data_IF_720351750105
#
_entry.id   IF_720351750105
#
_cell.length_a   1.000
_cell.length_b   1.000
_cell.length_c   1.000
_cell.angle_alpha   90.00
_cell.angle_beta   90.00
_cell.angle_gamma   90.00
#
_symmetry.space_group_name_H-M   'P 1'
#
loop_
_entity.id
_entity.type
_entity.pdbx_description
1 polymer ?
#
# COMPACT_ATOMS: atom_id res chain seq x y z
N UNK A 1 4.86 15.13 -17.47
CA UNK A 1 3.26 15.73 -17.05
C UNK A 1 3.26 17.00 -16.13
N UNK A 2 1.93 17.49 -16.44
CA UNK A 2 1.79 18.98 -15.36
C UNK A 2 0.43 17.97 -14.73
N UNK A 3 1.14 18.55 -13.42
CA UNK A 3 0.19 17.97 -12.35
C UNK A 3 0.18 19.11 -11.23
N UNK A 4 -1.54 19.19 -11.08
CA UNK A 4 -2.11 20.40 -9.98
C UNK A 4 -2.16 19.40 -8.49
N UNK A 5 -1.80 19.70 -7.47
CA UNK A 5 -2.17 18.90 -6.51
C UNK A 5 -2.95 20.25 -5.26
N UNK A 6 -4.24 20.08 -5.05
CA UNK A 6 -4.78 20.51 -4.13
C UNK A 6 -4.64 20.15 -2.69
N UNK A 7 -4.35 20.98 -2.08
CA UNK A 7 -4.11 20.65 -0.50
C UNK A 7 -2.77 20.07 -0.22
N UNK A 8 -2.14 20.76 1.00
CA UNK A 8 -0.25 20.61 1.19
C UNK A 8 -0.58 19.87 2.84
N UNK A 9 -1.81 19.03 2.81
CA UNK A 9 -2.09 18.51 4.13
C UNK A 9 -1.11 16.87 4.10
N UNK A 10 -0.69 16.24 4.51
CA UNK A 10 -0.11 14.78 4.62
C UNK A 10 0.24 13.83 3.60
N UNK A 11 -1.16 13.48 2.51
CA UNK A 11 -0.85 13.03 1.19
C UNK A 11 -0.78 14.10 0.49
N UNK A 12 -1.07 14.98 0.16
CA UNK A 12 -0.75 15.91 -0.96
C UNK A 12 0.90 16.78 -0.90
N UNK A 13 1.28 16.35 0.69
CA UNK A 13 2.91 16.54 0.98
C UNK A 13 3.51 15.66 0.21
N UNK A 14 3.17 14.42 0.37
CA UNK A 14 3.62 13.09 0.67
C UNK A 14 3.65 12.78 -1.24
N UNK A 15 2.58 13.63 -1.93
CA UNK A 15 2.58 13.54 -3.13
C UNK A 15 3.38 14.09 -3.98
N UNK A 16 3.49 15.59 -3.40
CA UNK A 16 4.84 16.60 -4.01
C UNK A 16 6.25 15.84 -3.91
N UNK A 17 6.49 15.05 -2.93
CA UNK A 17 8.08 14.77 -2.53
C UNK A 17 8.27 13.98 -3.13
N UNK A 18 6.94 13.10 -3.30
CA UNK A 18 7.24 12.25 -4.98
C UNK A 18 7.49 12.00 -6.38
N UNK A 19 6.38 13.15 -6.64
CA UNK A 19 6.48 13.79 -7.77
C UNK A 19 7.76 14.50 -8.17
N UNK A 20 8.47 15.43 -6.96
CA UNK A 20 9.65 15.80 -7.56
C UNK A 20 10.29 15.68 -7.60
N UNK A 21 10.77 14.41 -6.76
CA UNK A 21 11.89 13.24 -7.38
C UNK A 21 12.07 12.96 -8.86
N UNK A 22 10.68 12.66 -9.30
CA UNK A 22 10.11 12.40 -10.85
C UNK A 22 10.36 13.38 -11.46
N UNK A 23 11.05 14.67 -11.06
CA UNK A 23 10.81 16.09 -12.42
C UNK A 23 9.76 15.83 -13.10
N UNK A 24 8.51 16.12 -12.47
CA UNK A 24 7.21 16.12 -13.02
C UNK A 24 6.87 17.56 -12.63
N UNK A 25 6.17 18.54 -13.66
CA UNK A 25 5.88 19.46 -13.74
C UNK A 25 4.80 19.87 -12.77
N UNK A 26 5.08 20.30 -11.63
CA UNK A 26 4.37 19.98 -10.28
C UNK A 26 3.86 21.59 -9.71
N UNK A 27 2.80 21.66 -9.57
CA UNK A 27 2.18 22.99 -9.12
C UNK A 27 1.19 22.24 -7.82
N UNK A 28 1.68 22.86 -6.23
CA UNK A 28 0.85 22.70 -4.98
C UNK A 28 0.03 23.62 -4.71
N UNK A 29 -1.41 23.75 -4.07
CA UNK A 29 -2.21 24.67 -3.91
C UNK A 29 -2.62 24.33 -2.70
N UNK A 30 -2.47 25.82 -1.66
CA UNK A 30 -2.85 25.30 -0.58
C UNK A 30 -3.62 27.07 0.37
N UNK A 31 -4.30 27.15 1.12
CA UNK A 31 -4.45 28.21 1.83
C UNK A 31 -3.61 29.12 3.28
N UNK A 32 -2.75 27.80 3.58
CA UNK A 32 -1.94 28.04 4.46
C UNK A 32 0.01 27.79 4.16
N UNK A 33 -0.20 29.55 4.21
CA UNK A 33 1.57 29.86 3.77
C UNK A 33 2.54 29.34 4.52
N UNK A 34 2.23 29.11 5.75
CA UNK A 34 3.33 28.06 6.49
C UNK A 34 3.84 27.06 6.33
N UNK A 35 3.02 26.27 6.20
CA UNK A 35 3.23 24.97 5.24
C UNK A 35 3.26 24.43 3.92
N UNK A 36 2.75 25.79 3.08
CA UNK A 36 4.13 25.47 1.92
C UNK A 36 4.82 26.06 1.67
N UNK A 37 5.12 27.40 2.48
CA UNK A 37 7.13 27.54 2.77
C UNK A 37 7.84 26.35 3.24
N UNK A 38 7.34 25.42 4.54
CA UNK A 38 8.34 24.05 4.48
C UNK A 38 8.38 23.55 3.13
N UNK A 39 7.46 23.13 2.69
CA UNK A 39 7.49 22.29 1.51
C UNK A 39 8.49 23.07 0.41
N UNK A 40 8.06 24.20 0.03
CA UNK A 40 9.05 24.82 -1.06
C UNK A 40 10.46 24.66 -0.64
N UNK A 41 10.50 25.18 0.68
CA UNK A 41 12.09 24.59 1.00
C UNK A 41 12.70 23.54 1.05
N UNK A 42 11.96 22.48 0.62
CA UNK A 42 12.50 21.04 0.85
C UNK A 42 12.84 20.68 -0.68
N UNK A 43 11.64 21.29 -1.51
CA UNK A 43 11.46 20.63 -2.94
C UNK A 43 11.28 21.27 -3.43
N UNK A 44 11.89 21.35 -4.97
CA UNK A 44 12.03 21.70 -6.45
C UNK A 44 10.52 21.72 -6.92
N UNK A 45 9.30 22.78 -6.20
CA UNK A 45 8.24 22.74 -7.19
C UNK A 45 7.32 24.25 -6.94
N UNK A 46 6.49 24.41 -7.87
CA UNK A 46 5.90 25.80 -7.48
C UNK A 46 5.15 25.26 -6.36
N UNK A 47 4.60 26.05 -5.44
CA UNK A 47 3.60 26.73 -4.63
C UNK A 47 2.48 27.67 -4.96
N UNK A 48 1.55 27.99 -4.63
CA UNK A 48 0.23 28.61 -4.92
C UNK A 48 -0.37 29.12 -3.60
N UNK A 49 0.03 30.34 -2.85
CA UNK A 49 -0.53 30.18 -1.74
C UNK A 49 -2.50 31.25 -2.06
N UNK A 50 -3.23 30.05 -2.00
CA UNK A 50 -4.41 30.49 -2.28
C UNK A 50 -5.84 29.47 -1.89
N UNK A 51 -7.09 29.65 -1.55
CA UNK A 51 -8.31 29.05 -1.97
C UNK A 51 -8.32 28.04 -3.45
N UNK A 52 -8.57 26.99 -3.26
CA UNK A 52 -9.02 25.96 -4.78
C UNK A 52 -10.29 26.08 -4.77
N UNK A 53 -10.64 26.80 -4.19
CA UNK A 53 -12.41 27.15 -4.44
C UNK A 53 -12.54 28.25 -5.70
N UNK A 54 -11.06 29.10 -5.67
CA UNK A 54 -11.19 30.21 -6.58
C UNK A 54 -11.17 30.04 -8.52
N UNK A 55 -11.77 30.05 -8.95
CA UNK A 55 -11.84 29.88 -10.49
C UNK A 55 -10.57 30.95 -10.80
N UNK A 56 -10.29 32.02 -10.18
CA UNK A 56 -8.77 32.40 -10.74
C UNK A 56 -7.67 31.98 -10.01
N UNK A 57 -7.60 31.04 -9.08
CA UNK A 57 -6.65 30.42 -8.51
C UNK A 57 -6.26 29.34 -9.49
N UNK A 58 -7.11 28.26 -9.58
CA UNK A 58 -7.00 27.30 -10.74
C UNK A 58 -6.46 28.23 -11.88
N UNK A 59 -6.88 28.85 -12.76
CA UNK A 59 -6.45 29.56 -13.98
C UNK A 59 -4.50 29.81 -13.78
N UNK A 60 -4.69 30.49 -12.49
CA UNK A 60 -2.98 30.97 -12.02
C UNK A 60 -2.28 29.92 -12.06
N UNK A 61 -2.88 28.74 -11.70
CA UNK A 61 -1.97 27.61 -11.42
C UNK A 61 -1.80 26.96 -12.59
N UNK A 62 -2.50 27.01 -14.19
CA UNK A 62 -2.42 26.91 -15.35
C UNK A 62 -3.53 25.38 -15.15
N UNK A 63 -4.16 24.94 -14.33
CA UNK A 63 -5.21 24.06 -14.74
C UNK A 63 -5.42 23.50 -15.86
N UNK A 64 -5.67 24.56 -16.99
CA UNK A 64 -6.28 24.38 -18.01
C UNK A 64 -5.03 23.20 -18.87
N UNK A 65 -4.29 23.32 -18.71
CA UNK A 65 -3.25 22.42 -19.03
C UNK A 65 -2.78 20.91 -18.60
N UNK A 66 -3.49 21.11 -17.43
CA UNK A 66 -3.37 20.10 -16.50
C UNK A 66 -3.63 18.82 -17.21
N UNK A 67 -2.77 17.64 -16.80
CA UNK A 67 -2.30 16.10 -17.38
C UNK A 67 -3.66 15.48 -15.91
N UNK A 68 -3.29 16.28 -14.74
CA UNK A 68 -3.73 15.64 -14.06
C UNK A 68 -4.39 16.61 -12.44
N UNK A 69 -5.20 16.89 -12.17
CA UNK A 69 -5.91 17.29 -10.71
C UNK A 69 -6.20 16.93 -9.68
N UNK A 70 -5.57 17.08 -9.05
CA UNK A 70 -5.34 16.48 -7.50
C UNK A 70 -5.90 17.09 -6.25
N UNK A 71 -7.14 16.51 -5.58
CA UNK A 71 -7.57 17.66 -4.76
C UNK A 71 -7.71 16.11 -3.34
N UNK A 72 -6.84 16.80 -2.19
CA UNK A 72 -6.48 15.74 -1.41
C UNK A 72 -6.50 16.88 -0.06
N UNK A 73 -7.44 18.00 0.16
CA UNK A 73 -7.47 18.66 1.24
C UNK A 73 -8.35 17.81 2.56
N UNK A 74 -8.55 18.64 3.81
CA UNK A 74 -9.20 17.77 4.44
C UNK A 74 -11.20 18.21 4.48
N UNK A 75 -11.59 18.59 3.92
CA UNK A 75 -12.69 18.60 3.51
C UNK A 75 -13.06 18.12 1.91
N UNK A 76 -13.86 17.04 1.72
CA UNK A 76 -14.99 16.14 1.08
C UNK A 76 -15.27 17.03 0.10
N UNK A 77 -16.32 17.86 0.24
CA UNK A 77 -17.18 18.49 -0.17
C UNK A 77 -16.15 19.74 -1.30
N UNK A 78 -15.30 20.61 -0.47
CA UNK A 78 -13.90 21.63 -1.07
C UNK A 78 -13.55 20.40 -2.69
N UNK A 79 -12.56 19.25 -2.05
CA UNK A 79 -12.24 17.99 -3.14
C UNK A 79 -12.91 18.13 -4.57
N UNK A 80 -14.31 17.85 -3.98
CA UNK A 80 -15.18 17.24 -4.84
C UNK A 80 -15.48 18.83 -5.99
N UNK A 81 -15.87 19.46 -5.64
CA UNK A 81 -15.93 20.81 -5.82
C UNK A 81 -14.66 21.63 -6.73
N UNK A 82 -13.50 21.72 -6.49
CA UNK A 82 -12.29 21.91 -6.99
C UNK A 82 -11.85 20.68 -7.97
N UNK A 83 -12.07 19.71 -8.32
CA UNK A 83 -12.12 18.61 -9.27
C UNK A 83 -13.42 18.78 -10.25
N UNK A 84 -14.55 19.35 -10.01
CA UNK A 84 -15.56 19.75 -10.79
C UNK A 84 -14.50 21.44 -12.09
N UNK A 85 -14.60 22.18 -10.96
CA UNK A 85 -14.15 23.68 -11.60
C UNK A 85 -12.64 22.81 -12.03
N UNK A 86 -11.88 22.03 -11.75
CA UNK A 86 -10.34 22.13 -13.00
C UNK A 86 -11.12 21.49 -13.82
N UNK A 87 -11.69 20.76 -13.67
CA UNK A 87 -12.45 19.92 -15.19
C UNK A 87 -13.04 20.60 -16.21
N UNK A 88 -14.01 21.51 -15.67
CA UNK A 88 -14.71 22.72 -16.75
C UNK A 88 -13.48 23.48 -17.05
N UNK A 89 -12.00 23.56 -16.51
CA UNK A 89 -11.26 24.91 -16.90
C UNK A 89 -10.71 24.20 -17.77
N UNK A 90 -10.91 22.86 -17.96
CA UNK A 90 -9.52 21.88 -18.96
C UNK A 90 -9.01 20.64 -18.78
N UNK A 91 -8.81 20.45 -17.26
CA UNK A 91 -7.70 19.32 -16.73
C UNK A 91 -8.49 17.89 -17.34
N UNK A 92 -7.41 17.55 -17.71
CA UNK A 92 -7.67 16.16 -18.71
C UNK A 92 -8.42 14.96 -17.66
N UNK A 93 -7.69 14.88 -16.41
CA UNK A 93 -8.14 13.77 -15.42
C UNK A 93 -8.07 14.70 -13.94
N UNK A 94 -8.95 14.17 -13.12
CA UNK A 94 -9.13 14.65 -11.79
C UNK A 94 -9.29 13.85 -10.47
N UNK A 95 -8.83 14.02 -9.65
CA UNK A 95 -8.87 12.38 -8.32
C UNK A 95 -9.34 13.54 -7.24
N UNK A 96 -10.42 12.91 -6.65
CA UNK A 96 -11.13 13.53 -5.20
C UNK A 96 -10.54 13.02 -3.83
N UNK A 97 -10.30 13.02 -3.03
CA UNK A 97 -10.13 12.49 -2.08
C UNK A 97 -11.75 12.66 -0.99
N UNK A 98 -12.12 11.28 -1.05
CA UNK A 98 -13.70 11.35 -0.16
C UNK A 98 -12.98 10.54 1.42
N UNK A 99 -14.41 11.02 2.25
CA UNK A 99 -14.66 10.65 3.64
C UNK A 99 -15.95 9.34 3.80
N UNK A 100 -16.96 9.67 2.59
CA UNK A 100 -17.68 9.42 2.45
C UNK A 100 -17.56 7.43 1.52
N UNK A 101 -17.78 6.71 2.44
CA UNK A 101 -17.85 5.24 1.90
C UNK A 101 -19.03 5.39 0.84
N UNK A 102 -19.83 5.61 0.74
CA UNK A 102 -21.20 5.83 -1.01
C UNK A 102 -20.26 6.53 -1.52
N UNK A 103 -19.41 7.35 -1.43
CA UNK A 103 -18.83 7.88 -2.99
C UNK A 103 -17.90 6.61 -4.15
N UNK A 104 -17.55 5.99 -2.82
CA UNK A 104 -16.65 4.49 -3.87
C UNK A 104 -16.91 3.44 -4.14
N UNK A 105 -18.70 3.34 -4.14
CA UNK A 105 -18.97 2.37 -5.00
C UNK A 105 -19.26 3.07 -6.60
N UNK A 106 -18.11 1.65 -6.95
CA UNK A 106 -17.69 1.51 -8.75
C UNK A 106 -19.50 2.01 -9.37
N UNK A 107 -20.68 1.68 -9.17
CA UNK A 107 -21.70 2.16 -9.71
C UNK A 107 -22.04 3.32 -10.12
N UNK A 108 -21.44 4.40 -9.25
CA UNK A 108 -21.41 5.54 -9.41
C UNK A 108 -20.20 5.96 -10.24
N UNK A 109 -19.62 5.36 -11.15
CA UNK A 109 -18.33 5.80 -11.40
C UNK A 109 -18.70 6.61 -12.72
N UNK A 110 -19.92 6.37 -13.35
CA UNK A 110 -20.27 7.17 -14.75
C UNK A 110 -20.98 8.29 -14.05
N UNK A 111 -21.81 8.49 -12.91
CA UNK A 111 -22.54 9.50 -12.23
C UNK A 111 -21.26 11.11 -11.88
N UNK A 112 -19.95 10.26 -11.13
CA UNK A 112 -19.30 11.11 -11.04
C UNK A 112 -18.08 11.67 -11.88
N UNK A 113 -18.18 10.95 -12.91
CA UNK A 113 -17.34 11.18 -14.31
C UNK A 113 -17.95 12.14 -15.03
N UNK A 114 -19.58 12.18 -15.29
CA UNK A 114 -20.20 13.37 -15.74
C UNK A 114 -20.01 14.58 -15.00
N UNK A 115 -20.02 14.41 -13.48
CA UNK A 115 -20.12 15.62 -12.79
C UNK A 115 -18.30 16.28 -12.95
N UNK A 116 -17.30 15.62 -13.51
CA UNK A 116 -16.05 15.91 -13.58
C UNK A 116 -15.09 15.40 -13.00
N UNK A 117 -15.35 14.18 -12.14
CA UNK A 117 -14.70 13.75 -11.27
C UNK A 117 -14.22 12.63 -11.70
N UNK A 118 -13.01 12.03 -12.66
CA UNK A 118 -12.44 11.02 -13.21
C UNK A 118 -12.39 9.58 -12.22
N UNK A 119 -11.83 10.22 -10.69
CA UNK A 119 -11.52 9.35 -9.69
C UNK A 119 -11.59 9.35 -8.35
N UNK A 120 -11.86 8.69 -7.75
CA UNK A 120 -12.48 8.67 -6.14
C UNK A 120 -11.32 7.86 -5.27
N UNK A 121 -10.75 8.57 -4.15
CA UNK A 121 -9.87 7.63 -3.24
C UNK A 121 -10.48 8.06 -1.81
N UNK A 122 -10.22 6.93 -1.30
CA UNK A 122 -10.79 6.96 0.03
C UNK A 122 -9.64 6.19 0.49
N UNK A 123 -8.51 7.33 1.17
CA UNK A 123 -7.79 5.99 1.88
C UNK A 123 -7.79 5.19 3.24
N UNK A 124 -9.25 5.56 3.88
CA UNK A 124 -9.30 4.51 5.45
C UNK A 124 -9.48 3.35 4.47
N UNK A 125 -10.25 3.20 3.18
CA UNK A 125 -10.70 1.97 2.58
C UNK A 125 -9.35 1.12 2.18
N UNK A 126 -8.66 1.81 1.35
CA UNK A 126 -6.74 1.16 0.91
C UNK A 126 -6.04 0.77 2.25
N UNK A 127 -6.21 1.28 3.41
CA UNK A 127 -5.96 0.58 4.25
C UNK A 127 -6.55 -0.24 5.19
N UNK A 128 -7.89 -0.46 5.01
CA UNK A 128 -8.76 -1.25 5.49
C UNK A 128 -8.56 -2.27 4.70
N UNK A 129 -8.35 -2.46 3.10
CA UNK A 129 -8.27 -3.30 2.63
C UNK A 129 -6.76 -4.47 2.72
N UNK A 130 -5.63 -3.49 3.24
CA UNK A 130 -4.32 -3.57 3.43
C UNK A 130 -4.51 -4.97 4.78
N UNK A 131 -4.92 -4.38 5.39
CA UNK A 131 -4.92 -4.30 7.09
C UNK A 131 -6.18 -6.41 6.97
N UNK A 132 -7.07 -5.98 6.02
CA UNK A 132 -7.76 -7.57 5.95
C UNK A 132 -7.33 -8.46 5.38
N UNK A 133 -6.28 -8.08 4.45
CA UNK A 133 -5.55 -9.15 3.48
C UNK A 133 -4.20 -9.63 4.30
N UNK A 134 -4.04 -8.60 4.99
CA UNK A 134 -2.52 -8.64 6.13
C UNK A 134 -3.35 -10.19 7.23
N UNK A 135 -4.18 -10.04 7.14
CA UNK A 135 -5.02 -10.73 8.49
C UNK A 135 -5.48 -12.44 8.33
N UNK A 136 -5.58 -12.62 6.83
CA UNK A 136 -5.53 -13.71 6.16
C UNK A 136 -4.00 -14.93 6.58
N UNK A 137 -3.18 -14.11 6.53
CA UNK A 137 -1.90 -15.17 7.01
C UNK A 137 -1.16 -13.96 8.54
N UNK A 138 -1.50 -14.84 9.43
CA UNK A 138 -0.55 -14.75 10.49
C UNK A 138 0.98 -14.58 10.40
N UNK A 139 1.43 -15.55 9.82
CA UNK A 139 3.37 -15.58 9.70
C UNK A 139 4.01 -14.60 8.62
N UNK A 140 2.53 -13.71 7.93
CA UNK A 140 3.33 -12.79 6.80
C UNK A 140 3.17 -11.27 7.24
N UNK A 141 4.29 -10.48 6.60
CA UNK A 141 4.82 -9.29 7.16
C UNK A 141 3.10 -8.62 6.11
N UNK A 142 3.86 -9.03 4.54
CA UNK A 142 2.72 -7.94 4.09
C UNK A 142 2.60 -9.01 2.75
N UNK A 143 1.14 -9.08 2.09
CA UNK A 143 0.55 -9.75 1.08
C UNK A 143 -0.30 -8.87 -0.10
N UNK A 144 0.30 -9.53 -1.23
CA UNK A 144 0.05 -8.85 -2.39
C UNK A 144 -0.33 -9.63 -2.99
N UNK A 145 -2.05 -9.88 -3.61
CA UNK A 145 -2.88 -10.83 -4.35
C UNK A 145 -2.89 -9.83 -5.86
N UNK A 146 -2.44 -10.63 -6.74
CA UNK A 146 -2.22 -9.90 -8.00
C UNK A 146 -3.28 -11.03 -9.25
N UNK A 147 -4.19 -10.69 -9.66
CA UNK A 147 -5.16 -10.74 -10.36
C UNK A 147 -6.22 -12.59 -9.76
N UNK A 148 -6.74 -11.70 -8.33
CA UNK A 148 -7.06 -12.55 -7.62
C UNK A 148 -6.56 -14.04 -6.97
N UNK A 149 -5.29 -13.53 -7.28
CA UNK A 149 -3.93 -14.21 -6.62
C UNK A 149 -3.72 -15.86 -6.99
N UNK A 150 -3.93 -15.69 -9.00
CA UNK A 150 -3.25 -16.04 -9.62
C UNK A 150 -1.87 -16.15 -9.35
N UNK A 151 -0.81 -14.91 -9.04
CA UNK A 151 0.18 -14.62 -8.22
C UNK A 151 0.20 -14.05 -6.98
N UNK A 152 1.04 -14.31 -6.00
CA UNK A 152 0.63 -13.97 -4.53
C UNK A 152 2.43 -13.91 -4.44
N UNK A 153 2.72 -12.18 -3.83
CA UNK A 153 3.52 -11.97 -3.03
C UNK A 153 3.72 -11.74 -1.29
N UNK A 154 4.54 -13.04 -1.41
CA UNK A 154 4.60 -12.50 0.16
C UNK A 154 5.97 -12.11 1.34
N UNK A 155 5.81 -11.24 1.83
CA UNK A 155 6.72 -10.36 2.62
C UNK A 155 6.77 -11.52 3.83
N UNK A 156 7.95 -11.96 4.05
CA UNK A 156 8.42 -12.97 5.47
C UNK A 156 9.16 -12.53 6.06
N UNK A 157 9.52 -12.22 7.14
CA UNK A 157 10.94 -11.85 8.26
C UNK A 157 10.61 -13.44 8.47
N UNK A 158 11.66 -13.41 7.95
CA UNK A 158 12.92 -14.93 8.13
C UNK A 158 13.74 -14.82 9.74
N UNK A 159 13.55 -16.38 10.68
CA UNK A 159 14.09 -16.38 11.64
C UNK A 159 15.27 -17.71 11.48
N UNK A 160 15.63 -17.99 12.98
CA UNK A 160 16.45 -18.95 12.73
C UNK A 160 15.80 -20.58 12.43
N UNK A 161 14.82 -20.81 12.08
CA UNK A 161 13.92 -21.81 11.95
C UNK A 161 13.67 -22.14 10.04
N UNK A 162 13.85 -20.85 9.62
CA UNK A 162 14.17 -20.92 8.49
C UNK A 162 15.36 -22.01 7.45
N UNK A 163 14.79 -22.77 6.79
CA UNK A 163 15.44 -23.53 6.06
C UNK A 163 16.59 -23.49 4.59
N UNK A 164 16.24 -22.45 4.51
CA UNK A 164 16.73 -21.98 3.14
C UNK A 164 17.59 -20.53 3.74
N UNK A 165 18.29 -20.81 4.64
CA UNK A 165 19.11 -19.59 4.83
C UNK A 165 20.67 -19.83 4.84
N UNK A 166 21.51 -19.15 4.06
CA UNK A 166 23.02 -18.89 4.05
C UNK A 166 22.94 -19.98 2.17
N UNK A 167 21.90 -20.21 1.67
CA UNK A 167 22.09 -20.67 0.50
C UNK A 167 22.05 -19.86 -1.08
N UNK A 168 23.14 -19.92 -1.46
CA UNK A 168 22.79 -19.05 -3.29
C UNK A 168 21.08 -19.61 -3.84
N UNK A 169 20.81 -17.88 -4.22
CA UNK A 169 19.49 -17.89 -4.90
C UNK A 169 19.33 -18.60 -5.68
N UNK A 170 20.44 -19.10 -7.02
CA UNK A 170 20.86 -19.49 -8.24
C UNK A 170 20.29 -21.50 -7.84
N UNK A 171 20.69 -21.53 -6.50
CA UNK A 171 20.44 -23.28 -6.04
C UNK A 171 19.11 -23.57 -5.46
N UNK A 172 18.43 -21.94 -4.85
CA UNK A 172 17.39 -22.35 -4.80
C UNK A 172 16.14 -21.78 -5.65
N UNK A 173 16.15 -20.52 -6.30
CA UNK A 173 15.41 -20.08 -7.32
C UNK A 173 15.42 -20.30 -8.76
N UNK A 174 15.34 -21.93 -8.99
CA UNK A 174 15.95 -22.82 -10.19
C UNK A 174 14.62 -22.59 -10.99
N UNK A 175 14.49 -22.40 -12.72
CA UNK A 175 13.09 -22.36 -13.49
C UNK A 175 11.66 -22.82 -12.90
N UNK A 176 11.82 -24.49 -12.49
CA UNK A 176 10.88 -24.84 -12.06
C UNK A 176 10.42 -24.66 -10.34
N UNK A 177 11.36 -23.97 -9.60
CA UNK A 177 10.95 -23.69 -8.47
C UNK A 177 9.77 -22.88 -8.28
N UNK A 178 9.08 -23.82 -7.07
CA UNK A 178 7.48 -22.80 -6.63
C UNK A 178 7.37 -21.43 -6.43
N UNK A 179 8.85 -20.88 -6.08
CA UNK A 179 8.47 -19.45 -5.71
C UNK A 179 9.49 -18.20 -6.90
N UNK A 180 10.13 -17.86 -6.39
CA UNK A 180 11.26 -16.57 -6.72
C UNK A 180 11.42 -15.19 -5.99
N UNK A 181 13.02 -15.21 -5.08
CA UNK A 181 13.14 -14.17 -4.13
C UNK A 181 13.16 -13.00 -5.26
N UNK A 182 12.23 -11.54 -4.84
CA UNK A 182 12.38 -10.50 -5.77
C UNK A 182 12.76 -9.13 -4.82
N UNK A 183 12.96 -9.23 -3.85
CA UNK A 183 13.58 -8.08 -2.83
C UNK A 183 13.78 -8.93 -1.39
N UNK A 184 14.80 -8.47 -0.90
CA UNK A 184 15.34 -8.70 -0.09
C UNK A 184 15.70 -6.86 1.23
N UNK A 185 15.04 -7.48 1.63
CA UNK A 185 15.27 -5.95 2.77
C UNK A 185 15.70 -6.30 4.32
N UNK A 186 17.11 -5.71 3.92
CA UNK A 186 18.27 -6.23 5.55
C UNK A 186 18.57 -5.13 6.06
N UNK A 187 17.87 -4.75 7.45
CA UNK A 187 18.57 -3.70 7.86
C UNK A 187 17.91 -2.56 7.57
N UNK A 188 18.75 -1.12 7.02
CA UNK A 188 18.41 0.18 6.02
C UNK A 188 18.66 -0.42 4.47
N UNK A 189 19.09 -1.18 3.85
CA UNK A 189 19.26 -1.98 2.72
C UNK A 189 18.47 -2.23 1.73
N UNK A 190 18.11 -2.26 0.69
CA UNK A 190 16.97 -2.50 -0.19
C UNK A 190 17.83 -3.62 -1.06
N UNK A 191 17.59 -4.68 -1.47
CA UNK A 191 18.58 -5.71 -2.27
C UNK A 191 17.25 -6.20 -3.43
N UNK A 192 17.92 -5.81 -4.94
CA UNK A 192 16.89 -6.65 -5.87
C UNK A 192 17.90 -7.77 -5.97
N UNK A 193 17.77 -9.02 -5.42
CA UNK A 193 18.80 -10.15 -5.45
C UNK A 193 19.07 -10.87 -6.71
N UNK A 194 20.63 -11.22 -6.67
CA UNK A 194 21.16 -12.20 -7.87
C UNK A 194 21.29 -13.70 -7.29
N UNK A 195 21.56 -14.63 -8.03
CA UNK A 195 22.00 -15.75 -8.31
C UNK A 195 22.68 -15.89 -6.84
N UNK A 196 23.79 -15.11 -7.06
CA UNK A 196 24.71 -15.47 -5.71
C UNK A 196 24.45 -14.70 -4.18
N UNK A 197 23.52 -13.80 -4.17
CA UNK A 197 22.96 -13.28 -2.87
C UNK A 197 22.04 -14.42 -2.45
N UNK A 198 22.29 -14.22 -0.97
CA UNK A 198 21.61 -15.32 0.15
C UNK A 198 21.23 -14.52 1.26
N UNK A 199 19.93 -15.44 1.40
CA UNK A 199 19.03 -15.08 2.55
C UNK A 199 20.08 -14.72 3.66
N UNK A 200 19.75 -14.20 4.97
CA UNK A 200 19.96 -14.16 6.04
C UNK A 200 18.93 -14.01 6.90
N UNK A 201 19.44 -14.67 8.20
CA UNK A 201 18.06 -14.52 9.88
C UNK A 201 17.89 -12.60 9.75
N UNK A 202 16.94 -12.42 10.03
CA UNK A 202 16.40 -10.90 9.84
C UNK A 202 15.94 -10.68 8.98
N UNK A 203 15.90 -10.71 7.64
CA UNK A 203 15.92 -10.61 6.46
C UNK A 203 14.14 -10.24 6.52
N UNK A 204 14.09 -9.82 5.71
CA UNK A 204 12.29 -9.20 5.21
C UNK A 204 12.48 -9.32 3.88
N UNK A 205 12.14 -11.03 3.55
CA UNK A 205 12.73 -11.77 2.05
C UNK A 205 10.60 -11.77 1.18
N UNK A 206 11.03 -11.06 -0.07
CA UNK A 206 9.65 -10.97 -0.39
C UNK A 206 10.01 -12.26 -1.62
N UNK A 207 8.83 -13.09 -1.14
CA UNK A 207 8.61 -13.97 -2.21
C UNK A 207 7.13 -13.98 -3.19
N UNK A 208 7.79 -13.83 -4.46
CA UNK A 208 6.54 -14.28 -5.55
C UNK A 208 6.41 -16.04 -5.90
N UNK A 209 4.68 -16.11 -6.11
CA UNK A 209 4.81 -17.28 -5.86
C UNK A 209 2.96 -17.65 -6.65
N UNK A 210 2.33 -18.67 -6.81
CA UNK A 210 1.30 -18.89 -6.80
C UNK A 210 0.68 -19.34 -5.71
N UNK A 211 -0.49 -19.46 -5.56
CA UNK A 211 -1.82 -19.65 -4.20
C UNK A 211 -1.28 -21.09 -3.90
N UNK A 212 -1.10 -22.23 -4.62
CA UNK A 212 -1.34 -23.38 -4.54
C UNK A 212 0.62 -23.86 -3.91
N UNK A 213 1.55 -23.33 -3.88
CA UNK A 213 2.67 -23.06 -3.21
C UNK A 213 2.58 -22.41 -2.18
N UNK A 214 1.74 -21.57 -1.64
CA UNK A 214 2.19 -21.07 -0.10
C UNK A 214 2.21 -22.09 1.17
N UNK A 215 1.70 -23.15 1.25
CA UNK A 215 1.87 -23.72 2.00
C UNK A 215 3.29 -24.12 2.10
N UNK A 216 4.20 -24.97 0.79
CA UNK A 216 5.34 -25.46 0.77
C UNK A 216 6.64 -24.09 1.34
N UNK A 217 5.91 -22.62 1.10
CA UNK A 217 7.30 -21.60 1.30
C UNK A 217 6.94 -21.33 2.69
N UNK A 218 5.53 -21.85 3.61
CA UNK A 218 5.34 -21.65 4.77
C UNK A 218 6.25 -22.52 5.47
N UNK A 219 6.40 -23.78 5.40
CA UNK A 219 7.17 -24.97 5.59
C UNK A 219 8.43 -24.57 5.73
N UNK A 220 8.81 -24.35 4.48
CA UNK A 220 10.60 -24.02 4.34
C UNK A 220 11.11 -22.54 5.17
N UNK A 221 10.36 -21.47 5.26
CA UNK A 221 10.31 -20.57 6.26
C UNK A 221 10.28 -20.65 7.78
N UNK A 222 10.10 -22.28 8.09
CA UNK A 222 10.08 -22.80 9.42
C UNK A 222 8.28 -21.86 10.11
N UNK A 223 7.25 -21.62 9.73
CA UNK A 223 6.45 -20.94 9.91
C UNK A 223 5.05 -21.90 10.32
N UNK A 224 5.04 -23.22 10.55
CA UNK A 224 4.07 -24.18 10.20
C UNK A 224 3.16 -24.02 11.28
N UNK A 225 4.07 -23.60 12.27
CA UNK A 225 3.23 -23.60 13.72
C UNK A 225 2.53 -22.38 14.18
N UNK A 226 2.80 -21.39 13.31
CA UNK A 226 1.80 -20.23 13.34
C UNK A 226 0.23 -20.71 13.04
N UNK A 227 -1.05 -19.85 14.05
CA UNK A 227 -2.18 -20.52 14.37
C UNK A 227 -2.92 -19.22 13.16
N UNK A 228 -3.88 -19.31 12.14
CA UNK A 228 -4.53 -18.98 11.63
C UNK A 228 -5.53 -17.62 12.33
N UNK A 229 -5.47 -16.67 11.87
CA UNK A 229 -6.22 -15.56 12.64
C UNK A 229 -7.36 -15.42 12.49
N UNK A 230 -8.14 -16.42 13.73
CA UNK A 230 -9.96 -15.91 14.08
C UNK A 230 -10.40 -15.06 14.80
N UNK A 231 -9.36 -14.83 16.04
CA UNK A 231 -9.77 -13.77 17.02
C UNK A 231 -8.74 -12.77 16.73
N UNK A 232 -9.49 -10.71 16.61
CA UNK A 232 -8.78 -10.17 16.05
C UNK A 232 -9.10 -9.11 17.41
N UNK A 233 -8.19 -8.37 17.51
CA UNK A 233 -8.29 -7.22 18.99
C UNK A 233 -7.85 -5.76 18.12
N UNK A 234 -8.88 -5.02 17.91
CA UNK A 234 -8.47 -3.73 17.22
C UNK A 234 -8.74 -2.27 18.45
N UNK A 235 -7.37 -1.82 18.41
CA UNK A 235 -7.57 -0.67 19.70
C UNK A 235 -7.50 0.73 18.30
N UNK A 236 -8.69 1.09 18.74
CA UNK A 236 -9.07 2.53 17.81
C UNK A 236 -10.42 2.41 16.98
N UNK A 237 -11.53 2.51 17.24
CA UNK A 237 -12.64 2.74 16.37
C UNK A 237 -13.19 3.71 15.29
N UNK A 238 -11.41 3.99 14.71
CA UNK A 238 -11.76 5.50 13.37
C UNK A 238 -12.59 4.42 12.45
N UNK A 239 -12.35 5.15 11.20
CA UNK A 239 -13.41 4.58 9.88
C UNK A 239 -12.86 3.44 9.40
N UNK A 240 -11.27 3.38 9.53
CA UNK A 240 -10.24 2.55 9.06
C UNK A 240 -10.91 0.70 9.69
N UNK A 241 -10.80 0.79 11.04
CA UNK A 241 -11.58 0.10 12.13
C UNK A 241 -13.09 -0.57 11.35
N UNK A 242 -13.82 0.28 11.13
CA UNK A 242 -15.03 -0.18 10.85
C UNK A 242 -14.88 -1.15 9.35
N UNK A 243 -14.35 -0.17 8.58
CA UNK A 243 -14.08 -0.90 7.15
C UNK A 243 -13.18 -2.14 6.88
N UNK A 244 -12.33 -2.47 7.68
CA UNK A 244 -10.84 -3.71 8.14
C UNK A 244 -12.16 -4.74 8.54
N UNK A 245 -13.43 -4.48 9.77
CA UNK A 245 -14.00 -5.73 10.25
C UNK A 245 -15.27 -5.58 8.85
N UNK A 246 -15.65 -5.18 7.99
CA UNK A 246 -16.27 -5.60 6.85
C UNK A 246 -15.46 -6.09 6.08
N UNK A 247 -14.47 -5.98 5.80
CA UNK A 247 -13.74 -6.08 4.29
C UNK A 247 -12.69 -8.32 5.53
N UNK A 248 -12.91 -8.37 6.56
CA UNK A 248 -12.41 -9.27 7.08
C UNK A 248 -13.03 -10.95 6.95
N UNK A 249 -12.52 -11.89 6.29
CA UNK A 249 -13.24 -12.91 6.03
C UNK A 249 -14.38 -13.60 7.43
N UNK A 250 -15.39 -14.22 7.03
CA UNK A 250 -16.48 -14.11 7.54
C UNK A 250 -16.17 -15.42 8.69
N UNK A 251 -14.93 -16.17 8.63
CA UNK A 251 -14.50 -16.59 10.05
C UNK A 251 -13.92 -16.24 11.21
N UNK A 252 -13.91 -14.80 11.23
CA UNK A 252 -13.47 -13.89 11.57
C UNK A 252 -13.94 -13.24 13.15
N UNK A 253 -13.77 -13.35 14.13
CA UNK A 253 -14.29 -12.40 15.09
C UNK A 253 -13.61 -11.24 15.44
N UNK A 254 -13.66 -9.83 15.89
CA UNK A 254 -13.41 -8.45 16.12
C UNK A 254 -13.78 -8.31 17.56
N UNK A 255 -12.77 -7.40 18.63
CA UNK A 255 -13.21 -6.88 19.72
C UNK A 255 -12.40 -5.03 19.19
N UNK A 256 -13.72 -4.28 19.02
CA UNK A 256 -13.01 -2.79 19.11
C UNK A 256 -13.20 -2.49 19.82
N UNK A 257 -11.24 -1.47 21.05
CA UNK A 257 -11.76 -0.89 22.03
C UNK A 257 -11.57 0.52 21.32
N UNK A 258 -12.63 1.29 21.61
CA UNK A 258 -12.63 2.22 21.95
C UNK A 258 -12.52 3.57 23.21
N UNK A 259 -11.83 4.26 23.24
CA UNK A 259 -12.11 5.39 24.19
C UNK A 259 -12.84 6.28 24.72
N UNK A 260 -13.95 6.56 23.93
CA UNK A 260 -14.31 7.88 23.68
C UNK A 260 -16.28 6.78 23.88
N UNK A 261 -16.53 7.19 24.70
CA UNK A 261 -18.00 6.16 25.21
C UNK A 261 -19.23 6.43 23.78
N UNK A 262 -19.31 7.71 23.31
CA UNK A 262 -20.25 8.45 22.40
C UNK A 262 -20.28 7.68 21.44
N UNK A 263 -18.78 7.41 20.56
CA UNK A 263 -18.47 6.65 19.29
C UNK A 263 -18.15 5.25 19.66
N UNK A 264 -18.03 4.48 21.10
CA UNK A 264 -18.65 3.11 20.81
C UNK A 264 -20.17 3.02 20.70
N UNK A 265 -20.76 3.64 20.67
CA UNK A 265 -22.22 3.97 20.87
C UNK A 265 -23.04 4.17 19.34
N UNK A 266 -21.97 4.84 18.45
CA UNK A 266 -22.32 4.83 17.14
C UNK A 266 -21.33 3.67 16.25
N UNK A 267 -20.33 3.03 16.85
CA UNK A 267 -19.49 2.02 16.21
C UNK A 267 -20.53 0.43 16.45
N UNK A 268 -21.64 0.50 17.42
CA UNK A 268 -22.38 -0.78 17.25
C UNK A 268 -23.16 -0.21 16.45
N UNK A 269 -24.06 0.71 15.63
CA UNK A 269 -25.34 0.90 14.83
C UNK A 269 -23.91 0.02 13.21
N UNK A 270 -23.12 0.68 13.08
CA UNK A 270 -21.99 0.84 12.07
C UNK A 270 -21.20 -0.52 11.46
N UNK A 271 -21.26 -1.16 12.67
CA UNK A 271 -20.50 -3.01 12.77
C UNK A 271 -21.46 -3.97 12.80
N UNK A 272 -21.18 -4.91 12.37
CA UNK A 272 -21.80 -6.62 12.40
C UNK A 272 -21.85 -6.87 13.75
N UNK A 273 -22.84 -6.61 14.68
CA UNK A 273 -22.39 -6.94 15.50
C UNK A 273 -22.87 -8.58 16.37
N UNK A 274 -22.51 -9.38 15.27
CA UNK A 274 -22.73 -10.92 15.80
C UNK A 274 -21.30 -11.27 15.71
N UNK A 275 -20.65 -10.68 14.82
CA UNK A 275 -18.94 -10.78 14.69
C UNK A 275 -17.62 -9.87 15.30
N UNK A 276 -18.67 -8.69 15.65
CA UNK A 276 -17.70 -7.76 16.16
C UNK A 276 -18.56 -7.00 17.49
N UNK A 277 -17.10 -6.98 18.58
CA UNK A 277 -17.43 -6.63 19.73
C UNK A 277 -17.15 -5.12 19.72
N UNK A 278 -17.82 -4.20 20.39
CA UNK A 278 -17.07 -3.17 21.33
C UNK A 278 -16.80 -2.83 22.22
N UNK A 279 -15.66 -2.45 22.59
CA UNK A 279 -15.61 -1.99 24.19
C UNK A 279 -14.86 -0.89 24.59
N UNK A 280 -15.88 -0.05 25.46
CA UNK A 280 -15.55 1.45 25.65
C UNK A 280 -14.49 0.93 26.96
N UNK A 281 -13.10 1.66 27.00
CA UNK A 281 -11.91 1.65 27.87
C UNK A 281 -10.57 1.86 26.75
N UNK A 282 -9.55 2.41 27.41
CA UNK A 282 -8.32 1.88 26.64
C UNK A 282 -7.44 1.35 26.60
N UNK A 283 -7.52 1.08 25.36
CA UNK A 283 -6.28 -0.03 24.50
C UNK A 283 -4.70 0.18 25.18
N UNK A 284 -4.59 0.96 25.71
CA UNK A 284 -3.12 0.78 26.39
C UNK A 284 -3.21 -0.10 27.81
N UNK A 285 -4.29 -0.11 28.44
CA UNK A 285 -4.77 -1.02 29.99
C UNK A 285 -4.66 -2.28 29.84
N UNK A 286 -3.34 -2.77 30.18
CA UNK A 286 -3.45 -4.23 30.14
C UNK A 286 -4.26 -5.02 31.05
N UNK A 287 -4.78 -4.21 32.26
CA UNK A 287 -6.10 -4.98 33.03
C UNK A 287 -7.13 -5.55 31.79
N UNK A 288 -7.40 -4.78 31.21
CA UNK A 288 -8.54 -4.25 30.25
C UNK A 288 -8.16 -5.36 28.85
N UNK A 289 -7.03 -5.28 28.69
CA UNK A 289 -6.17 -6.40 27.51
C UNK A 289 -6.52 -7.76 28.12
N UNK A 290 -6.23 -7.69 29.22
CA UNK A 290 -6.22 -9.24 29.59
C UNK A 290 -7.64 -9.88 30.28
N UNK A 291 -8.72 -9.05 30.49
CA UNK A 291 -9.86 -9.21 31.05
C UNK A 291 -10.76 -9.71 29.74
N UNK A 292 -10.14 -8.91 28.25
CA UNK A 292 -10.72 -8.95 27.11
C UNK A 292 -10.11 -10.24 26.57
N UNK A 293 -8.89 -10.78 27.14
CA UNK A 293 -8.59 -12.14 26.33
C UNK A 293 -7.16 -11.71 25.15
N UNK A 294 -6.31 -10.41 25.78
CA UNK A 294 -5.39 -10.73 24.89
C UNK A 294 -4.18 -11.85 24.29
N UNK A 295 -4.26 -12.74 25.41
CA UNK A 295 -3.61 -14.16 25.17
C UNK A 295 -4.60 -15.09 24.24
N UNK A 296 -5.47 -15.18 23.87
CA UNK A 296 -6.35 -15.38 23.36
C UNK A 296 -6.62 -15.39 21.78
N UNK A 297 -5.93 -14.10 21.41
CA UNK A 297 -6.23 -12.93 20.37
C UNK A 297 -4.77 -13.61 19.42
N UNK A 298 -5.06 -13.66 18.39
CA UNK A 298 -4.01 -14.28 17.31
C UNK A 298 -3.62 -13.10 16.69
N UNK A 299 -4.22 -11.89 16.00
CA UNK A 299 -4.21 -10.43 15.78
C UNK A 299 -4.40 -9.25 16.58
N UNK A 300 -3.50 -8.30 16.97
CA UNK A 300 -3.50 -6.93 17.51
C UNK A 300 -3.30 -5.68 16.46
N UNK A 301 -4.54 -4.80 16.01
CA UNK A 301 -4.36 -4.21 15.01
C UNK A 301 -4.56 -2.48 15.89
N UNK A 302 -3.66 -1.64 15.48
CA UNK A 302 -3.33 -0.49 16.24
C UNK A 302 -3.70 0.30 15.17
N UNK A 303 -4.85 1.59 14.93
CA UNK A 303 -5.20 2.35 14.57
C UNK A 303 -5.73 3.49 15.48
N UNK A 304 -4.73 4.05 16.05
CA UNK A 304 -5.45 5.16 16.71
C UNK A 304 -4.84 6.48 15.86
N UNK A 305 -5.06 7.98 16.35
CA UNK A 305 -4.40 8.61 15.22
C UNK A 305 -2.91 9.24 15.74
N UNK A 306 -2.22 8.20 16.92
CA UNK A 306 -1.23 8.98 17.22
C UNK A 306 -0.37 7.15 16.81
N UNK A 307 0.70 7.57 16.01
CA UNK A 307 1.88 6.66 15.49
C UNK A 307 2.53 5.86 16.66
N UNK A 308 2.86 6.64 17.96
CA UNK A 308 3.92 6.05 18.96
C UNK A 308 2.75 5.35 19.70
N UNK A 309 1.88 5.56 20.06
CA UNK A 309 0.65 4.85 20.77
C UNK A 309 0.62 3.41 20.33
N UNK A 310 0.55 3.75 18.67
CA UNK A 310 0.16 2.10 17.80
C UNK A 310 1.51 1.62 17.75
N UNK A 311 2.51 1.70 18.01
CA UNK A 311 3.95 1.01 18.13
C UNK A 311 3.99 0.69 19.32
N UNK A 312 3.83 1.15 20.52
CA UNK A 312 3.77 0.63 21.89
C UNK A 312 2.78 -0.40 22.05
N UNK A 313 2.01 -0.06 22.11
CA UNK A 313 0.56 -0.84 21.73
C UNK A 313 0.77 -2.32 21.33
N UNK A 314 1.69 -2.37 19.95
CA UNK A 314 1.63 -3.88 18.96
C UNK A 314 3.04 -3.87 19.89
N UNK A 315 3.58 -3.90 20.32
CA UNK A 315 5.24 -4.62 21.12
C UNK A 315 4.70 -4.60 22.67
N UNK A 316 3.47 -4.57 23.07
CA UNK A 316 2.90 -4.85 24.12
C UNK A 316 1.91 -5.97 24.01
N UNK A 317 1.23 -6.32 22.66
CA UNK A 317 0.35 -7.00 22.44
C UNK A 317 1.55 -8.43 22.12
N UNK A 318 2.57 -7.94 21.36
CA UNK A 318 3.65 -9.37 21.08
C UNK A 318 4.20 -9.84 22.55
N UNK A 319 4.32 -9.03 23.62
CA UNK A 319 4.90 -9.40 24.74
C UNK A 319 3.82 -10.66 25.51
N UNK A 320 2.55 -10.13 25.18
CA UNK A 320 1.42 -10.96 25.25
C UNK A 320 1.31 -12.16 24.94
N UNK A 321 1.87 -12.46 23.63
CA UNK A 321 1.81 -13.68 22.76
C UNK A 321 1.51 -13.48 21.57
N UNK A 322 0.36 -12.51 21.25
CA UNK A 322 -0.18 -11.88 19.76
C UNK A 322 1.35 -12.09 19.04
N UNK A 323 0.71 -12.88 18.01
CA UNK A 323 1.65 -13.06 16.82
C UNK A 323 1.54 -12.25 15.57
N UNK A 324 0.42 -12.02 15.35
CA UNK A 324 0.09 -10.98 14.20
C UNK A 324 -0.20 -9.76 15.02
N UNK A 325 0.71 -8.46 14.64
CA UNK A 325 0.47 -7.55 14.60
C UNK A 325 0.42 -6.49 13.90
N UNK A 326 -0.29 -5.42 13.78
CA UNK A 326 -1.05 -4.24 12.55
C UNK A 326 -0.41 -3.01 13.42
N UNK A 327 0.62 -2.27 13.06
CA UNK A 327 0.22 -0.52 13.39
C UNK A 327 -0.29 0.27 12.45
N UNK A 328 -0.94 0.88 12.21
CA UNK A 328 -1.26 2.49 11.67
C UNK A 328 0.18 3.32 12.25
N UNK A 329 1.05 4.04 10.88
CA UNK A 329 1.96 5.08 10.98
C UNK A 329 2.03 5.06 10.21
N UNK A 330 1.55 6.80 10.39
CA UNK A 330 1.65 7.88 9.41
C UNK A 330 2.16 8.83 9.37
N UNK A 331 3.29 8.86 10.44
CA UNK A 331 5.03 9.43 10.39
C UNK A 331 5.41 8.55 9.54
N UNK A 332 6.60 9.05 8.53
CA UNK A 332 7.12 7.80 7.68
C UNK A 332 8.59 8.07 8.46
N UNK A 333 9.13 9.08 9.04
CA UNK A 333 9.79 9.42 9.82
C UNK A 333 10.15 8.15 10.85
N UNK A 334 9.04 7.56 11.28
CA UNK A 334 8.93 6.58 12.25
C UNK A 334 8.62 5.20 11.82
N UNK A 335 8.79 5.02 10.52
CA UNK A 335 8.77 3.52 9.69
C UNK A 335 9.36 2.83 9.91
N UNK A 336 11.02 3.47 9.96
CA UNK A 336 12.63 2.78 10.10
C UNK A 336 12.46 2.17 11.28
N UNK A 337 11.99 3.39 12.49
CA UNK A 337 12.44 2.82 13.53
C UNK A 337 10.90 1.50 14.42
N UNK A 338 10.09 1.78 14.08
CA UNK A 338 9.23 0.79 13.85
C UNK A 338 9.44 -0.83 13.68
N UNK A 339 10.10 -0.67 12.54
CA UNK A 339 10.48 -2.19 12.32
C UNK A 339 11.44 -2.32 12.41
N UNK A 340 12.88 -1.51 12.89
CA UNK A 340 13.54 -2.21 13.52
C UNK A 340 13.04 -3.05 15.35
N UNK A 341 12.26 -2.45 15.78
CA UNK A 341 11.45 -2.55 16.89
C UNK A 341 10.61 -4.34 16.42
N UNK A 342 10.62 -4.63 15.33
CA UNK A 342 9.92 -5.74 14.90
C UNK A 342 8.84 -5.65 15.27
N UNK A 343 7.87 -4.63 15.03
CA UNK A 343 6.12 -4.51 15.80
C UNK A 343 5.27 -4.92 14.77
N UNK A 344 5.46 -5.86 13.86
CA UNK A 344 4.51 -6.51 13.18
C UNK A 344 4.63 -5.88 11.55
N UNK A 345 3.21 -6.04 11.20
CA UNK A 345 2.86 -4.75 9.94
C UNK A 345 2.78 -3.52 9.83
N UNK A 346 3.29 -2.94 9.34
CA UNK A 346 3.23 -1.34 9.53
C UNK A 346 2.29 -0.81 7.93
N UNK A 347 1.07 -0.15 8.16
CA UNK A 347 0.17 0.11 7.22
C UNK A 347 0.29 1.51 7.36
N UNK A 348 0.33 2.46 6.21
CA UNK A 348 0.41 3.92 5.93
C UNK A 348 -0.62 4.13 4.85
N UNK A 349 -1.65 4.94 5.45
CA UNK A 349 -2.62 5.55 4.94
C UNK A 349 -1.84 6.44 3.54
N UNK A 350 -0.92 7.50 3.75
CA UNK A 350 -0.73 8.25 3.29
C UNK A 350 0.09 7.58 1.97
N UNK A 351 1.09 6.73 2.63
CA UNK A 351 1.40 5.98 0.99
C UNK A 351 0.63 5.02 -0.27
N UNK A 352 -0.16 4.43 0.70
CA UNK A 352 -1.04 3.60 -0.13
C UNK A 352 -1.97 4.62 -0.76
N UNK A 353 -2.78 5.51 -0.49
CA UNK A 353 -3.09 7.00 -1.48
C UNK A 353 -2.27 7.33 -2.36
N UNK A 354 -0.92 7.69 -2.35
CA UNK A 354 0.15 7.71 -3.34
C UNK A 354 0.37 7.31 -4.03
N UNK A 355 0.42 5.60 -4.12
CA UNK A 355 0.77 4.89 -4.64
C UNK A 355 -0.75 4.54 -5.63
N UNK A 356 -1.64 5.39 -5.10
CA UNK A 356 -3.08 4.78 -6.01
C UNK A 356 -3.17 5.87 -6.98
N UNK A 357 -2.98 7.42 -6.59
CA UNK A 357 -2.68 8.49 -7.32
C UNK A 357 -1.52 8.41 -8.51
N UNK A 358 -0.35 7.62 -8.05
CA UNK A 358 0.51 7.56 -8.51
C UNK A 358 0.59 6.67 -9.96
N UNK A 359 -0.20 5.20 -9.71
CA UNK A 359 -0.79 4.47 -10.58
C UNK A 359 -1.98 5.20 -12.31
N UNK A 360 -2.14 6.25 -11.55
CA UNK A 360 -2.99 7.00 -12.38
C UNK A 360 -2.47 7.99 -13.36
N UNK A 361 -1.53 8.18 -13.12
CA UNK A 361 0.07 8.85 -13.90
C UNK A 361 0.51 8.02 -15.02
N UNK A 362 0.64 6.88 -14.49
CA UNK A 362 1.48 6.15 -15.61
C UNK A 362 0.39 5.69 -17.00
N UNK A 363 1.09 5.63 -17.80
CA UNK A 363 0.52 6.20 -19.40
C UNK A 363 0.67 4.58 -20.21
N UNK A 364 1.10 3.59 -19.30
CA UNK A 364 0.97 2.31 -19.71
C UNK A 364 -0.50 1.91 -19.17
N UNK A 365 -0.86 1.17 -19.41
CA UNK A 365 -1.72 -0.26 -18.78
C UNK A 365 -1.36 -0.79 -17.47
N UNK A 366 -1.20 0.17 -16.46
CA UNK A 366 -0.62 -0.39 -14.96
C UNK A 366 -2.15 -0.69 -14.27
N UNK A 367 -2.40 -1.64 -14.08
CA UNK A 367 -3.31 -2.42 -13.11
C UNK A 367 -2.98 -2.26 -11.65
N UNK A 368 -1.98 -1.83 -11.26
CA UNK A 368 -1.59 -1.92 -9.61
C UNK A 368 -0.47 -1.44 -9.92
N UNK A 369 -0.09 -0.38 -8.49
CA UNK A 369 1.03 -0.30 -8.13
C UNK A 369 0.77 -0.23 -6.71
N UNK A 370 1.91 -0.54 -5.90
CA UNK A 370 2.34 -0.42 -4.73
C UNK A 370 3.96 0.00 -3.90
N UNK A 371 3.79 0.75 -3.28
CA UNK A 371 5.21 1.52 -2.63
C UNK A 371 5.38 -0.07 -1.52
N UNK A 372 6.49 -0.54 -1.41
CA UNK A 372 7.12 -0.90 -0.45
C UNK A 372 7.65 -0.26 0.58
N UNK A 373 7.09 0.41 1.22
CA UNK A 373 7.46 1.34 1.93
C UNK A 373 8.94 0.39 2.97
N UNK A 374 8.50 -0.70 3.79
CA UNK A 374 9.49 -0.94 4.25
C UNK A 374 10.80 -1.66 3.53
N UNK A 375 10.63 -1.44 2.65
CA UNK A 375 11.92 -1.47 1.60
C UNK A 375 12.43 -0.75 0.28
N UNK A 376 11.49 0.35 0.76
CA UNK A 376 11.89 1.33 0.03
C UNK A 376 12.24 0.73 -1.69
N UNK A 377 11.71 0.17 -1.93
CA UNK A 377 11.14 -0.59 -3.50
C UNK A 377 9.93 -0.70 -3.86
N UNK A 378 10.03 -0.52 -5.20
CA UNK A 378 8.14 -0.10 -5.76
C UNK A 378 8.09 -1.44 -6.79
N UNK A 379 6.88 -1.73 -6.38
CA UNK A 379 6.24 -2.64 -7.23
C UNK A 379 5.27 -2.72 -7.98
N UNK A 380 4.89 -2.52 -9.32
CA UNK A 380 4.17 -2.34 -10.17
C UNK A 380 3.85 -3.63 -11.18
N UNK A 381 2.15 -3.77 -11.52
CA UNK A 381 1.55 -4.48 -12.58
C UNK A 381 1.54 -4.01 -13.98
N UNK A 382 2.03 -4.52 -14.62
CA UNK A 382 2.16 -3.76 -16.48
C UNK A 382 1.86 -4.59 -17.01
N UNK A 383 0.70 -4.39 -17.85
CA UNK A 383 -0.12 -5.14 -19.45
C UNK A 383 0.72 -4.82 -20.54
N UNK A 384 1.85 -5.73 -20.88
CA UNK A 384 2.38 -6.38 -22.05
C UNK A 384 1.56 -5.75 -23.06
N UNK A 385 2.03 -4.59 -24.67
CA UNK A 385 1.20 -4.03 -25.02
C UNK A 385 2.09 -5.01 -26.42
N UNK A 386 1.30 -5.07 -27.05
CA UNK A 386 1.65 -5.82 -28.94
C UNK A 386 2.73 -4.49 -29.20
N UNK A 387 3.93 -5.71 -29.68
CA UNK A 387 4.73 -4.56 -30.05
C UNK A 387 5.82 -4.15 -28.80
N UNK A 388 5.52 -4.29 -27.95
CA UNK A 388 6.52 -3.38 -26.37
C UNK A 388 7.88 -4.04 -26.88
N UNK A 389 8.72 -3.22 -26.31
CA UNK A 389 10.11 -4.10 -25.87
C UNK A 389 9.99 -5.47 -24.96
N UNK A 390 9.13 -5.46 -24.23
CA UNK A 390 8.96 -6.81 -23.37
C UNK A 390 8.46 -7.76 -24.17
N UNK A 391 7.66 -7.50 -25.29
CA UNK A 391 7.24 -9.04 -26.20
C UNK A 391 7.94 -9.36 -27.42
N UNK A 392 9.79 -8.38 -26.97
CA UNK A 392 10.20 -8.61 -28.53
C UNK A 392 11.12 -9.96 -28.25
N UNK A 393 11.29 -10.05 -27.03
CA UNK A 393 12.78 -10.48 -26.56
C UNK A 393 12.38 -11.50 -25.17
N UNK A 394 13.30 -12.29 -24.92
CA UNK A 394 13.76 -13.01 -23.90
C UNK A 394 13.80 -12.06 -22.59
N UNK A 395 12.97 -12.39 -21.59
CA UNK A 395 13.82 -11.60 -20.07
C UNK A 395 14.93 -11.05 -20.14
N UNK A 396 15.90 -12.39 -20.25
CA UNK A 396 17.32 -11.55 -20.26
C UNK A 396 18.55 -10.84 -21.15
N UNK A 397 17.15 -10.90 -22.40
CA UNK A 397 17.68 -9.88 -23.43
C UNK A 397 17.26 -8.65 -23.59
N UNK A 398 16.56 -7.81 -22.44
CA UNK A 398 15.84 -6.75 -22.57
C UNK A 398 16.59 -5.94 -21.68
N UNK A 399 17.76 -6.17 -21.45
CA UNK A 399 18.25 -5.11 -20.98
C UNK A 399 17.70 -3.99 -19.57
N UNK A 400 17.06 -4.95 -18.96
CA UNK A 400 16.68 -4.17 -17.47
C UNK A 400 17.97 -4.10 -16.57
N UNK A 401 17.70 -2.29 -15.87
CA UNK A 401 17.99 -2.32 -15.02
C UNK A 401 18.57 -2.73 -13.99
N UNK A 402 19.65 -2.75 -13.38
CA UNK A 402 20.18 -3.72 -12.67
C UNK A 402 19.27 -3.84 -10.64
N UNK A 403 19.17 -2.69 -10.74
CA UNK A 403 17.68 -2.54 -9.84
C UNK A 403 16.50 -3.29 -10.02
N UNK A 404 16.18 -3.32 -11.41
CA UNK A 404 14.58 -4.03 -11.21
C UNK A 404 14.64 -5.48 -12.03
N UNK A 405 13.43 -5.84 -11.20
CA UNK A 405 13.65 -7.67 -11.67
C UNK A 405 12.12 -7.90 -12.00
N UNK A 406 11.71 -8.92 -13.18
CA UNK A 406 10.06 -9.23 -12.96
C UNK A 406 9.99 -10.50 -12.11
N UNK A 407 9.16 -10.17 -11.34
CA UNK A 407 8.92 -11.58 -10.33
C UNK A 407 7.91 -12.47 -10.93
N UNK A 408 7.01 -11.99 -11.88
CA UNK A 408 5.85 -13.14 -12.38
C UNK A 408 5.31 -12.68 -13.24
N UNK A 409 4.58 -13.32 -14.21
CA UNK A 409 3.10 -11.86 -14.93
C UNK A 409 2.08 -13.29 -14.78
N UNK A 410 0.58 -12.42 -14.98
CA UNK A 410 -0.17 -13.72 -15.60
C UNK A 410 -0.70 -13.26 -16.99
N UNK A 411 -0.75 -14.94 -17.34
CA UNK A 411 -1.14 -15.22 -18.47
C UNK A 411 -2.83 -15.83 -18.89
N UNK A 412 -3.92 -15.44 -19.23
CA UNK A 412 -5.22 -16.36 -19.46
C UNK A 412 -5.36 -16.39 -17.92
N UNK A 413 -5.13 -15.54 -16.83
CA UNK A 413 -6.02 -15.51 -15.86
C UNK A 413 -5.11 -16.68 -14.72
N UNK A 414 -3.77 -17.08 -15.21
CA UNK A 414 -2.79 -18.23 -14.74
C UNK A 414 -1.51 -17.45 -14.46
N UNK A 415 -1.09 -17.62 -12.63
CA UNK A 415 -0.21 -17.04 -12.69
C UNK A 415 1.25 -17.80 -12.67
N UNK A 416 2.14 -17.12 -13.25
CA UNK A 416 3.68 -17.72 -13.97
C UNK A 416 4.68 -16.90 -13.58
N UNK A 417 5.47 -17.88 -12.49
CA UNK A 417 7.07 -17.50 -12.34
C UNK A 417 7.69 -16.58 -13.49
N UNK A 418 8.68 -15.92 -13.34
CA UNK A 418 9.43 -15.58 -14.80
C UNK A 418 10.64 -16.18 -14.75
N UNK A 419 11.48 -16.61 -15.46
CA UNK A 419 12.86 -16.47 -15.80
C UNK A 419 13.52 -16.38 -16.85
N UNK A 420 14.94 -16.16 -16.64
CA UNK A 420 15.30 -15.26 -17.59
C UNK A 420 14.99 -15.26 -19.12
N UNK A 421 14.60 -16.89 -19.24
CA UNK A 421 14.51 -18.08 -21.02
C UNK A 421 12.68 -17.36 -20.88
N UNK A 422 12.06 -16.68 -20.03
CA UNK A 422 10.94 -16.85 -20.23
C UNK A 422 10.63 -15.31 -21.43
N UNK A 423 9.92 -16.09 -22.63
CA UNK A 423 9.35 -14.63 -23.29
C UNK A 423 7.74 -14.31 -22.59
N UNK A 424 8.24 -13.30 -22.81
CA UNK A 424 6.77 -11.94 -22.29
C UNK A 424 5.60 -12.27 -23.63
N UNK A 425 4.46 -12.06 -23.57
CA UNK A 425 3.51 -11.97 -24.55
C UNK A 425 2.66 -10.97 -24.30
N UNK A 426 2.12 -9.98 -25.57
CA UNK A 426 1.20 -8.71 -25.73
C UNK A 426 -0.16 -9.95 -24.92
N UNK A 427 -0.84 -8.71 -23.74
CA UNK A 427 -2.03 -8.98 -22.75
C UNK A 427 -1.18 -9.52 -21.69
N UNK A 428 -0.56 -10.20 -21.52
CA UNK A 428 0.27 -10.60 -20.15
C UNK A 428 0.03 -9.38 -19.22
N UNK A 429 -0.14 -9.95 -18.16
CA UNK A 429 0.04 -9.03 -17.41
C UNK A 429 0.85 -9.16 -15.90
N UNK A 430 2.12 -8.19 -16.10
CA UNK A 430 3.82 -8.20 -15.55
C UNK A 430 3.76 -7.49 -14.47
N UNK A 431 4.45 -8.67 -13.45
CA UNK A 431 4.94 -8.09 -11.68
C UNK A 431 6.31 -7.09 -12.11
N UNK A 432 6.51 -6.18 -11.63
CA UNK A 432 7.83 -5.77 -11.84
C UNK A 432 8.19 -5.55 -10.34
N UNK A 433 9.52 -5.50 -10.23
CA UNK A 433 10.02 -4.80 -8.52
C UNK A 433 10.99 -3.96 -9.02
N UNK A 434 10.96 -2.36 -8.95
CA UNK A 434 12.51 -2.08 -8.64
C UNK A 434 12.48 -1.09 -7.52
N UNK A 435 13.73 -0.50 -7.40
CA UNK A 435 14.62 -0.18 -6.30
C UNK A 435 15.52 1.32 -7.24
N UNK A 436 15.25 2.36 -6.17
CA UNK A 436 15.73 3.45 -6.47
C UNK A 436 16.00 3.98 -8.56
N UNK A 437 14.76 3.12 -8.99
CA UNK A 437 14.51 3.27 -10.31
C UNK A 437 13.31 3.94 -9.66
N UNK A 438 12.99 5.28 -11.29
CA UNK A 438 11.45 5.89 -11.68
C UNK A 438 11.29 4.61 -12.50
N UNK A 439 9.74 4.39 -12.31
CA UNK A 439 8.48 3.49 -12.61
C UNK A 439 8.11 3.67 -13.97
N UNK A 440 8.32 5.11 -14.29
CA UNK A 440 8.48 5.54 -16.11
C UNK A 440 9.69 5.20 -16.77
N UNK A 441 10.73 4.62 -16.41
CA UNK A 441 11.75 4.24 -17.09
C UNK A 441 11.22 2.50 -17.55
N UNK A 442 10.76 1.90 -16.37
CA UNK A 442 10.51 0.81 -16.17
C UNK A 442 9.18 0.49 -17.63
N UNK A 443 8.01 1.85 -16.98
CA UNK A 443 7.21 1.74 -18.22
C UNK A 443 7.47 1.96 -19.65
N UNK A 444 8.72 2.22 -20.41
CA UNK A 444 8.80 2.57 -21.60
C UNK A 444 9.50 0.91 -22.09
N UNK A 445 9.40 -0.15 -21.37
CA UNK A 445 9.68 -1.07 -21.61
C UNK A 445 8.11 -1.64 -22.27
N UNK A 446 7.22 -1.75 -21.79
CA UNK A 446 5.65 -2.08 -22.01
C UNK A 446 4.90 -1.60 -22.93
N UNK A 447 5.55 0.16 -23.56
CA UNK A 447 4.70 0.77 -24.26
C UNK A 447 5.51 0.17 -25.85
#
# INVERSE_FOLDING_TARGET
MKIIIAGAYAIGTHLAQLLSRNNEDTVLIDSDEERLASISSEYDLMTVHASVSKIQTLKDAGVSGADLFIAVTRDENLNMNACMLAKALGAKRTVAKVDNFEYIDPKLDGFFEKVGISSRIYPENLAARDIANGLKMSWVRQRWDVHDGALVMLGIKLRETCEILNEPLKDLCKPESPYHIVAIKRGDETIIPRGDDVLKIYDLAYFMTTRNYIPYIRKIVGKEHYVDVKNVMIMGGGATAVRATELMPEYMNAKIIELDEARCQKLNELVDTDRVMVINGDGRDLSLLNEEGIKNTQAFVALTGNAETNILACMTAKRHGVRKTVAMVENLDYVSMAESLDIGTIVNKKALAASYIYQMMLDADVNNIRFLMSANADVAEFTAQQGSKVTRKKVFELGLPKDATIGGLVRHGEGFLVSGNTQIEAGDSVVVFCHDIHMSKIEKFFK
#
